data_IF_298598187525
#
_entry.id   IF_298598187525
#
_cell.length_a   1.000
_cell.length_b   1.000
_cell.length_c   1.000
_cell.angle_alpha   90.00
_cell.angle_beta   90.00
_cell.angle_gamma   90.00
#
_symmetry.space_group_name_H-M   'P 1'
#
loop_
_entity.id
_entity.type
_entity.pdbx_description
1 polymer ?
#
# COMPACT_ATOMS: atom_id res chain seq x y z
N UNK A 1 -48.47 -32.03 43.37
CA UNK A 1 -47.22 -31.46 41.48
C UNK A 1 -48.00 -30.11 41.82
N UNK A 2 -47.45 -29.12 41.66
CA UNK A 2 -47.27 -27.69 41.01
C UNK A 2 -48.07 -27.15 41.46
N UNK A 3 -48.89 -26.13 42.40
CA UNK A 3 -48.46 -24.84 42.07
C UNK A 3 -49.36 -24.17 40.84
N UNK A 4 -50.43 -22.80 41.06
CA UNK A 4 -50.28 -21.49 41.15
C UNK A 4 -49.48 -20.58 40.48
N UNK A 5 -49.66 -19.58 40.09
CA UNK A 5 -51.08 -18.64 40.02
C UNK A 5 -51.25 -17.49 38.47
N UNK A 6 -52.36 -17.02 38.35
CA UNK A 6 -53.20 -16.12 37.64
C UNK A 6 -51.92 -15.17 37.15
N UNK A 7 -53.22 -14.83 35.90
CA UNK A 7 -53.49 -14.05 35.23
C UNK A 7 -52.61 -12.70 34.46
N UNK A 8 -53.22 -12.74 32.90
CA UNK A 8 -52.48 -11.70 32.01
C UNK A 8 -53.78 -10.61 32.02
N UNK A 9 -53.60 -9.15 32.58
CA UNK A 9 -54.28 -8.51 31.42
C UNK A 9 -53.59 -7.40 31.91
N UNK A 10 -53.37 -6.09 30.53
CA UNK A 10 -53.28 -4.80 30.89
C UNK A 10 -51.61 -4.38 30.72
N UNK A 11 -50.99 -4.12 29.40
CA UNK A 11 -50.99 -2.75 29.18
C UNK A 11 -50.04 -2.48 27.94
N UNK A 12 -50.63 -2.59 26.42
CA UNK A 12 -50.05 -2.43 25.24
C UNK A 12 -49.93 -0.83 24.74
N UNK A 13 -50.34 0.39 25.79
CA UNK A 13 -50.80 1.46 24.55
C UNK A 13 -49.68 2.91 25.11
N UNK A 14 -49.20 2.53 25.87
CA UNK A 14 -48.43 3.85 26.16
C UNK A 14 -46.76 3.87 25.57
N UNK A 15 -45.97 3.09 25.12
CA UNK A 15 -44.76 2.99 24.27
C UNK A 15 -44.88 3.49 23.07
N UNK A 16 -46.13 3.61 22.24
CA UNK A 16 -46.15 3.99 21.03
C UNK A 16 -46.21 5.45 20.75
N UNK A 17 -46.51 6.65 21.64
CA UNK A 17 -46.75 7.71 21.68
C UNK A 17 -45.50 8.78 21.95
N UNK A 18 -44.63 7.76 23.24
CA UNK A 18 -43.43 8.00 23.44
C UNK A 18 -42.19 8.53 22.01
N UNK A 19 -42.08 7.82 21.42
CA UNK A 19 -41.41 7.90 19.79
C UNK A 19 -41.78 8.58 19.04
N UNK A 20 -43.04 9.26 18.56
CA UNK A 20 -43.42 10.14 17.71
C UNK A 20 -42.96 11.56 18.11
N UNK A 21 -42.98 11.93 19.11
CA UNK A 21 -42.71 13.42 20.14
C UNK A 21 -41.62 13.52 20.03
N UNK A 22 -40.61 12.73 20.09
CA UNK A 22 -38.60 12.58 19.88
C UNK A 22 -38.87 13.55 18.62
N UNK A 23 -39.37 12.19 17.57
CA UNK A 23 -38.65 12.64 15.62
C UNK A 23 -39.54 13.95 15.27
N UNK A 24 -40.45 14.18 16.01
CA UNK A 24 -40.92 16.07 15.44
C UNK A 24 -40.14 17.07 16.43
N UNK A 25 -39.59 16.86 17.35
CA UNK A 25 -38.40 17.95 17.85
C UNK A 25 -37.23 18.23 17.50
N UNK A 26 -36.69 16.94 16.79
CA UNK A 26 -35.30 16.74 15.75
C UNK A 26 -35.38 17.24 14.70
N UNK A 27 -37.03 17.28 13.99
CA UNK A 27 -37.14 17.98 12.67
C UNK A 27 -36.92 19.05 12.74
N UNK A 28 -37.10 20.15 13.80
CA UNK A 28 -37.81 21.21 13.98
C UNK A 28 -36.55 22.33 13.97
N UNK A 29 -35.24 21.63 14.93
CA UNK A 29 -34.17 22.02 15.13
C UNK A 29 -33.10 22.04 14.10
N UNK A 30 -33.33 21.35 13.11
CA UNK A 30 -32.68 21.69 11.96
C UNK A 30 -33.07 22.35 10.98
N UNK A 31 -34.33 22.88 11.26
CA UNK A 31 -35.27 23.99 10.05
C UNK A 31 -34.82 25.88 10.81
N UNK A 32 -33.91 26.11 12.22
CA UNK A 32 -34.19 27.47 12.82
C UNK A 32 -32.92 28.02 12.97
N UNK A 33 -31.56 27.16 12.83
CA UNK A 33 -30.33 28.14 13.15
C UNK A 33 -29.80 28.64 11.47
N UNK A 34 -29.88 30.02 11.61
CA UNK A 34 -29.57 30.35 10.24
C UNK A 34 -28.52 30.81 9.52
N UNK A 35 -28.18 29.97 8.41
CA UNK A 35 -27.13 29.74 7.56
C UNK A 35 -25.99 31.05 7.24
N UNK A 36 -26.29 32.09 8.34
CA UNK A 36 -25.41 33.48 8.17
C UNK A 36 -24.19 33.35 8.38
N UNK A 37 -23.93 32.92 9.65
CA UNK A 37 -23.15 33.22 10.54
C UNK A 37 -21.37 32.69 9.84
N UNK A 38 -21.71 31.17 9.87
CA UNK A 38 -20.41 30.07 8.61
C UNK A 38 -19.90 30.90 7.72
N UNK A 39 -20.73 31.70 6.66
CA UNK A 39 -20.73 32.66 5.51
C UNK A 39 -19.47 33.35 5.94
N UNK A 40 -20.13 34.70 6.98
CA UNK A 40 -19.12 35.66 7.41
C UNK A 40 -17.73 35.18 7.68
N UNK A 41 -17.72 34.57 8.43
CA UNK A 41 -16.19 34.22 9.22
C UNK A 41 -15.83 33.69 7.78
N UNK A 42 -15.71 32.50 7.02
CA UNK A 42 -14.83 32.08 6.07
C UNK A 42 -14.58 33.93 5.11
N UNK A 43 -15.20 34.48 4.94
CA UNK A 43 -15.27 36.02 4.29
C UNK A 43 -14.35 36.87 4.81
N UNK A 44 -14.32 36.77 6.75
CA UNK A 44 -13.30 37.59 7.61
C UNK A 44 -11.95 36.89 7.46
N UNK A 45 -11.77 35.26 7.39
CA UNK A 45 -10.43 34.45 7.09
C UNK A 45 -9.72 34.88 5.79
N UNK A 46 -10.18 35.29 4.60
CA UNK A 46 -9.66 35.70 2.91
C UNK A 46 -9.23 36.97 3.33
N UNK A 47 -9.86 37.89 4.25
CA UNK A 47 -9.44 39.08 4.54
C UNK A 47 -8.21 39.46 5.11
N UNK A 48 -8.41 38.64 5.94
CA UNK A 48 -6.89 38.54 6.95
C UNK A 48 -5.30 38.07 6.71
N UNK A 49 -6.00 36.89 5.41
CA UNK A 49 -4.56 36.36 4.70
C UNK A 49 -4.14 37.28 3.53
N UNK A 50 -5.19 38.31 2.89
CA UNK A 50 -4.78 39.20 1.79
C UNK A 50 -3.66 40.18 2.48
N UNK A 51 -4.01 40.79 3.95
CA UNK A 51 -3.34 42.05 4.08
C UNK A 51 -1.85 41.31 5.23
N UNK A 52 -1.54 40.34 5.06
CA UNK A 52 -0.07 39.94 5.70
C UNK A 52 1.06 39.76 4.95
N UNK A 53 0.81 39.92 3.39
CA UNK A 53 1.42 39.88 2.15
C UNK A 53 2.35 41.32 1.90
N UNK A 54 2.18 42.00 2.66
CA UNK A 54 3.25 43.49 2.33
C UNK A 54 3.57 43.88 3.47
N UNK A 55 5.04 43.85 3.81
CA UNK A 55 5.71 44.42 4.59
C UNK A 55 6.74 43.46 5.49
N UNK A 56 8.28 42.90 4.33
CA UNK A 56 9.43 42.96 5.64
C UNK A 56 10.66 42.62 4.00
N UNK A 57 11.02 43.46 3.65
CA UNK A 57 12.49 43.81 2.90
C UNK A 57 12.83 43.77 4.19
N UNK A 58 14.12 43.10 4.87
CA UNK A 58 15.70 42.78 5.18
C UNK A 58 16.41 41.61 4.74
N UNK A 59 17.43 41.99 3.88
CA UNK A 59 18.68 41.13 3.41
C UNK A 59 19.71 40.79 4.20
N UNK A 60 19.64 39.09 4.65
CA UNK A 60 20.77 38.70 4.97
C UNK A 60 21.27 37.77 4.14
N UNK A 61 22.56 37.64 3.56
CA UNK A 61 23.17 36.88 2.22
C UNK A 61 23.39 35.73 3.07
N UNK A 62 22.42 34.60 3.13
CA UNK A 62 22.93 33.34 3.30
C UNK A 62 22.61 32.52 2.67
N UNK A 63 23.81 31.68 1.68
CA UNK A 63 23.50 30.78 0.68
C UNK A 63 22.49 29.77 0.71
N UNK A 64 21.66 30.01 -0.13
CA UNK A 64 20.18 28.96 -0.15
C UNK A 64 20.63 28.04 -1.19
N UNK A 65 21.45 26.93 -0.89
CA UNK A 65 21.41 26.19 -2.15
C UNK A 65 20.09 24.99 -1.94
N UNK A 66 18.86 25.50 -2.86
CA UNK A 66 17.87 24.45 -2.83
C UNK A 66 18.42 23.00 -3.50
N UNK A 67 18.85 22.03 -2.67
CA UNK A 67 18.98 20.38 -2.54
C UNK A 67 17.83 19.85 -3.63
N UNK A 68 17.57 19.57 -5.03
CA UNK A 68 17.08 18.65 -5.49
C UNK A 68 17.93 17.43 -5.92
N UNK A 69 17.64 16.74 -4.96
CA UNK A 69 18.14 15.54 -4.87
C UNK A 69 18.14 14.62 -6.21
N UNK A 70 16.90 14.88 -6.82
CA UNK A 70 16.59 14.28 -8.33
C UNK A 70 17.60 14.79 -9.55
N UNK A 71 18.32 15.99 -9.12
CA UNK A 71 19.12 16.69 -9.90
C UNK A 71 20.66 15.97 -9.69
N UNK A 72 20.87 15.39 -8.70
CA UNK A 72 22.12 15.12 -8.04
C UNK A 72 21.68 13.46 -8.24
N UNK A 73 21.48 12.93 -8.58
CA UNK A 73 21.00 11.67 -8.74
C UNK A 73 21.33 11.27 -10.54
N UNK A 74 20.59 11.87 -11.17
CA UNK A 74 20.85 12.40 -12.44
C UNK A 74 22.03 12.85 -13.02
N UNK A 75 22.79 13.87 -12.07
CA UNK A 75 24.44 14.08 -12.41
C UNK A 75 25.22 13.03 -12.41
N UNK A 76 24.66 12.22 -11.35
CA UNK A 76 25.55 11.26 -10.67
C UNK A 76 25.65 9.84 -11.73
N UNK A 77 24.56 9.74 -12.24
CA UNK A 77 23.85 9.06 -13.76
C UNK A 77 25.18 9.20 -14.42
N UNK A 78 25.39 10.90 -14.88
CA UNK A 78 26.09 11.51 -16.29
C UNK A 78 27.52 11.29 -15.35
N UNK A 79 27.97 11.53 -14.34
CA UNK A 79 29.52 11.55 -14.00
C UNK A 79 29.74 10.09 -14.03
N UNK A 80 29.41 9.07 -13.83
CA UNK A 80 29.67 7.47 -14.14
C UNK A 80 29.96 7.83 -15.54
N UNK A 81 29.73 8.59 -16.71
CA UNK A 81 30.88 8.98 -17.54
C UNK A 81 32.12 8.71 -17.78
N UNK A 82 32.58 10.06 -16.70
CA UNK A 82 33.91 10.36 -16.89
C UNK A 82 34.80 10.25 -15.86
N UNK A 83 34.28 9.24 -15.17
CA UNK A 83 35.13 8.88 -13.70
C UNK A 83 35.57 7.45 -14.23
N UNK A 84 36.54 7.45 -14.82
CA UNK A 84 37.09 6.13 -14.92
C UNK A 84 38.03 5.48 -13.96
N UNK A 85 38.11 4.29 -13.67
CA UNK A 85 38.82 3.85 -12.68
C UNK A 85 39.18 4.54 -11.62
N UNK A 86 38.64 4.08 -10.27
CA UNK A 86 39.23 4.09 -8.76
C UNK A 86 37.76 3.23 -8.18
N UNK A 87 38.45 2.11 -7.75
CA UNK A 87 37.33 1.80 -7.10
C UNK A 87 35.24 0.97 -7.74
N UNK A 88 35.93 0.19 -8.44
CA UNK A 88 34.52 -0.32 -8.33
C UNK A 88 34.75 -1.47 -7.48
N UNK A 89 34.06 -1.04 -6.59
CA UNK A 89 33.42 -1.91 -5.00
C UNK A 89 32.63 -2.72 -6.02
N UNK A 90 32.39 -3.55 -6.58
CA UNK A 90 31.25 -4.47 -7.42
C UNK A 90 29.99 -4.71 -7.17
N UNK A 91 28.79 -3.58 -7.34
CA UNK A 91 27.66 -3.22 -6.66
C UNK A 91 27.00 -4.91 -6.69
N UNK A 92 27.61 -6.15 -6.18
CA UNK A 92 27.41 -7.37 -6.56
C UNK A 92 26.01 -7.62 -4.87
N UNK A 93 25.33 -8.60 -5.18
CA UNK A 93 23.98 -8.93 -4.49
C UNK A 93 25.24 -9.29 -2.84
N UNK A 94 25.81 -9.97 -2.92
CA UNK A 94 26.54 -10.09 -1.89
C UNK A 94 27.42 -9.58 -1.41
N UNK A 95 27.57 -8.54 -2.06
CA UNK A 95 28.43 -7.14 -1.28
C UNK A 95 27.32 -6.14 -0.57
N UNK A 96 26.28 -5.69 -1.12
CA UNK A 96 24.84 -5.35 -0.73
C UNK A 96 24.49 -5.73 0.18
N UNK A 97 24.38 -7.30 0.74
CA UNK A 97 23.28 -7.87 1.29
C UNK A 97 24.80 -7.99 2.73
N UNK A 98 25.28 -8.36 2.88
CA UNK A 98 26.79 -8.55 3.38
C UNK A 98 26.91 -7.30 4.17
N UNK A 99 27.32 -6.43 3.32
CA UNK A 99 27.57 -4.83 4.06
C UNK A 99 25.93 -4.08 4.10
N UNK A 100 24.59 -4.50 4.34
CA UNK A 100 23.38 -4.23 4.73
C UNK A 100 23.69 -2.68 4.04
N UNK A 101 23.66 -2.23 2.81
CA UNK A 101 23.46 -1.15 2.47
C UNK A 101 22.42 -0.49 2.35
N UNK A 102 22.23 0.54 2.51
CA UNK A 102 21.33 1.81 3.15
C UNK A 102 20.34 1.46 2.12
N UNK A 103 18.60 1.76 1.83
CA UNK A 103 17.65 1.68 1.23
C UNK A 103 17.89 2.75 0.51
N UNK A 104 18.65 3.55 0.18
CA UNK A 104 18.67 4.74 -0.95
C UNK A 104 20.21 5.02 -1.34
N UNK A 105 21.23 3.78 -1.09
CA UNK A 105 22.15 3.57 -1.44
C UNK A 105 22.16 3.46 -3.38
N UNK A 106 23.48 4.32 -4.09
CA UNK A 106 23.03 4.01 -5.59
C UNK A 106 23.00 2.83 -5.94
N UNK A 107 24.39 1.60 -5.36
CA UNK A 107 24.30 0.34 -5.93
C UNK A 107 22.89 -0.19 -5.76
N UNK A 108 21.94 -0.01 -4.92
CA UNK A 108 20.79 -1.17 -3.96
C UNK A 108 19.91 -0.42 -5.48
N UNK A 109 19.48 1.03 -5.52
CA UNK A 109 18.49 0.96 -7.12
C UNK A 109 19.20 0.91 -7.69
N UNK A 110 20.45 1.17 -8.63
CA UNK A 110 20.83 0.85 -9.84
C UNK A 110 21.02 -1.13 -9.72
N UNK A 111 21.08 -1.97 -9.22
CA UNK A 111 20.77 -3.26 -9.31
C UNK A 111 19.23 -3.50 -9.65
N UNK A 112 18.13 -2.91 -8.58
CA UNK A 112 16.86 -3.09 -9.00
C UNK A 112 16.62 -2.40 -10.57
N UNK A 113 17.22 -1.44 -10.93
CA UNK A 113 16.85 -0.92 -12.28
C UNK A 113 16.92 -1.68 -13.35
N UNK A 114 18.88 -2.08 -13.54
CA UNK A 114 18.86 -3.20 -14.41
C UNK A 114 19.04 -4.34 -13.80
N UNK A 115 18.64 -5.00 -13.20
CA UNK A 115 18.09 -6.90 -13.26
C UNK A 115 17.27 -7.27 -12.38
N UNK A 116 16.67 -6.66 -11.97
CA UNK A 116 14.56 -6.94 -11.24
C UNK A 116 13.76 -6.10 -12.18
N UNK A 117 14.03 -5.44 -12.47
CA UNK A 117 12.64 -4.05 -13.35
C UNK A 117 12.41 -4.21 -14.61
N UNK A 118 11.31 -4.90 -14.55
CA UNK A 118 10.61 -5.02 -16.01
C UNK A 118 9.96 -4.06 -16.33
N UNK A 119 10.06 -3.74 -17.47
CA UNK A 119 9.44 -2.41 -17.95
C UNK A 119 8.15 -2.86 -18.41
N UNK A 120 6.81 -1.49 -18.55
CA UNK A 120 5.14 -2.08 -18.66
C UNK A 120 5.10 -2.58 -20.08
N UNK A 121 4.33 -3.42 -20.34
CA UNK A 121 4.38 -3.97 -21.77
C UNK A 121 3.82 -2.22 -22.43
N UNK A 122 3.48 -2.17 -23.95
CA UNK A 122 3.10 -1.03 -24.72
C UNK A 122 1.84 -0.85 -24.58
N UNK A 123 1.60 0.25 -24.08
CA UNK A 123 0.19 1.04 -24.24
C UNK A 123 -0.84 0.01 -25.78
N UNK A 124 -0.49 -0.11 -26.90
CA UNK A 124 -0.82 -0.41 -27.84
C UNK A 124 -1.06 -2.14 -27.45
N UNK A 125 -0.18 -2.80 -27.13
CA UNK A 125 -0.26 -4.13 -26.81
C UNK A 125 -1.62 -4.57 -25.95
N UNK A 126 -2.67 -5.31 -25.74
CA UNK A 126 -3.84 -5.81 -24.95
C UNK A 126 -3.38 -6.67 -23.87
N UNK A 127 -3.96 -6.33 -23.01
CA UNK A 127 -3.98 -7.04 -21.92
C UNK A 127 -4.47 -8.81 -22.12
N UNK A 128 -4.10 -10.05 -21.53
CA UNK A 128 -4.05 -11.41 -22.08
C UNK A 128 -5.00 -11.95 -20.44
N UNK A 129 -6.21 -11.73 -20.40
CA UNK A 129 -6.74 -11.57 -19.05
C UNK A 129 -7.24 -13.09 -19.88
N UNK A 130 -7.58 -13.77 -18.63
CA UNK A 130 -8.49 -15.72 -18.84
C UNK A 130 -9.88 -15.37 -19.20
N UNK A 131 -10.57 -14.06 -18.88
CA UNK A 131 -12.01 -13.32 -19.44
C UNK A 131 -12.09 -12.02 -19.51
N UNK A 132 -12.82 -11.50 -20.38
CA UNK A 132 -12.75 -9.86 -21.06
C UNK A 132 -13.97 -9.36 -20.23
N UNK A 133 -14.38 -10.08 -19.07
CA UNK A 133 -15.48 -9.66 -18.63
C UNK A 133 -15.15 -8.26 -17.76
N UNK A 134 -16.05 -7.42 -16.97
CA UNK A 134 -15.84 -6.40 -16.45
C UNK A 134 -16.02 -6.26 -15.17
N UNK A 135 -15.63 -7.61 -14.22
CA UNK A 135 -16.03 -8.06 -12.99
C UNK A 135 -14.78 -7.07 -12.34
N UNK A 136 -15.29 -6.32 -11.12
CA UNK A 136 -13.91 -6.18 -10.23
C UNK A 136 -13.53 -7.51 -10.02
N UNK A 137 -11.86 -7.51 -9.85
CA UNK A 137 -11.07 -8.67 -9.40
C UNK A 137 -10.36 -8.74 -8.46
N UNK A 138 -10.82 -7.61 -7.56
CA UNK A 138 -10.13 -7.69 -6.50
C UNK A 138 -11.69 -8.65 -5.31
N UNK A 139 -11.30 -8.82 -4.41
CA UNK A 139 -12.43 -8.98 -3.30
C UNK A 139 -13.47 -7.50 -2.48
N UNK A 140 -12.75 -6.64 -3.46
CA UNK A 140 -13.62 -5.78 -2.96
C UNK A 140 -12.73 -4.12 -2.50
N UNK A 141 -11.50 -4.66 -2.98
CA UNK A 141 -10.52 -3.69 -2.11
C UNK A 141 -10.41 -2.34 -2.79
N UNK A 142 -10.64 -2.82 -4.64
CA UNK A 142 -10.20 -1.87 -5.87
C UNK A 142 -11.62 -0.28 -5.21
N UNK A 143 -13.01 -1.26 -5.04
CA UNK A 143 -14.31 -0.05 -4.97
C UNK A 143 -14.22 0.68 -3.97
N UNK A 144 -13.20 0.71 -2.56
CA UNK A 144 -13.56 1.26 -2.00
C UNK A 144 -12.08 1.89 -1.75
N UNK A 145 -10.93 1.63 -2.02
CA UNK A 145 -10.37 2.79 -3.10
C UNK A 145 -10.30 3.58 -3.58
N UNK A 146 -11.11 3.20 -4.69
CA UNK A 146 -11.23 3.94 -5.69
C UNK A 146 -12.52 5.35 -5.30
N UNK A 147 -13.50 4.79 -4.22
CA UNK A 147 -14.04 6.34 -3.48
C UNK A 147 -13.55 6.64 -2.79
N UNK A 148 -12.64 6.31 -2.02
CA UNK A 148 -11.35 6.97 -1.15
C UNK A 148 -10.53 7.93 -1.64
N UNK A 149 -10.50 7.86 -2.84
CA UNK A 149 -9.70 8.93 -3.46
C UNK A 149 -10.24 9.67 -4.13
N UNK A 150 -11.47 9.34 -4.23
CA UNK A 150 -13.01 10.56 -5.02
C UNK A 150 -12.45 9.74 -6.53
N UNK A 151 -12.44 8.72 -7.04
CA UNK A 151 -12.83 7.99 -8.42
C UNK A 151 -11.34 8.49 -9.06
N UNK A 152 -10.46 9.02 -8.63
CA UNK A 152 -9.38 9.29 -9.07
C UNK A 152 -8.78 8.51 -10.32
N UNK A 153 -8.39 9.13 -11.42
CA UNK A 153 -8.04 8.10 -12.47
C UNK A 153 -6.22 8.97 -13.10
N UNK A 154 -5.30 8.32 -13.40
CA UNK A 154 -4.13 8.20 -13.74
C UNK A 154 -3.42 8.29 -12.29
N UNK A 155 -3.91 7.41 -11.51
CA UNK A 155 -2.95 7.15 -10.18
C UNK A 155 -1.89 6.63 -10.18
N UNK A 156 -1.20 6.06 -9.18
CA UNK A 156 -0.36 4.78 -9.17
C UNK A 156 -0.23 4.42 -7.90
N UNK A 157 -0.39 3.10 -8.31
CA UNK A 157 -0.29 1.75 -7.32
C UNK A 157 0.86 1.10 -7.12
N UNK A 158 0.92 0.37 -5.89
CA UNK A 158 1.80 -0.66 -5.86
C UNK A 158 1.24 -2.03 -4.98
N UNK A 159 1.18 -3.02 -5.71
CA UNK A 159 0.74 -4.98 -5.44
C UNK A 159 1.79 -5.53 -5.24
N UNK A 160 1.98 -5.87 -3.34
CA UNK A 160 2.90 -6.81 -3.50
C UNK A 160 2.16 -7.89 -2.98
N UNK A 161 2.58 -9.50 -3.12
CA UNK A 161 1.78 -10.16 -3.50
C UNK A 161 0.50 -10.32 -4.97
N UNK A 162 1.18 -10.03 -6.16
CA UNK A 162 0.86 -9.91 -7.50
C UNK A 162 0.40 -10.89 -7.75
N UNK A 163 0.83 -12.10 -7.23
CA UNK A 163 0.60 -13.47 -7.77
C UNK A 163 0.39 -13.32 -9.47
N UNK A 164 -0.67 -14.19 -10.42
CA UNK A 164 -0.51 -14.09 -11.41
C UNK A 164 -0.94 -13.23 -12.13
N UNK A 165 -1.02 -12.22 -11.71
CA UNK A 165 -1.04 -10.72 -11.99
C UNK A 165 -2.45 -10.36 -12.56
N UNK A 166 -3.65 -11.58 -12.35
CA UNK A 166 -4.97 -11.42 -12.25
C UNK A 166 -6.26 -11.46 -11.58
N UNK A 167 -5.68 -12.84 -11.15
CA UNK A 167 -6.61 -13.36 -10.15
C UNK A 167 -6.71 -12.58 -8.60
N UNK A 168 -7.58 -12.26 -8.56
CA UNK A 168 -7.85 -11.30 -7.24
C UNK A 168 -7.13 -9.90 -7.11
N UNK A 169 -6.56 -9.60 -8.27
CA UNK A 169 -6.02 -8.75 -8.25
C UNK A 169 -6.25 -7.07 -7.88
N UNK A 170 -6.17 -6.41 -6.89
CA UNK A 170 -6.19 -5.40 -6.30
C UNK A 170 -6.10 -3.96 -7.02
N UNK A 171 -5.08 -4.26 -8.48
CA UNK A 171 -4.68 -3.68 -9.21
C UNK A 171 -5.38 -3.42 -10.66
N UNK A 172 -5.60 -4.50 -10.99
CA UNK A 172 -5.92 -4.56 -12.66
C UNK A 172 -6.51 -3.62 -13.15
N UNK A 173 -8.26 -3.57 -12.58
CA UNK A 173 -9.51 -3.08 -12.92
C UNK A 173 -8.87 -0.55 -12.29
N UNK A 174 -7.65 -0.64 -11.81
CA UNK A 174 -7.07 0.41 -11.65
C UNK A 174 -6.56 0.89 -13.00
N UNK A 175 -5.50 0.13 -12.73
CA UNK A 175 -5.06 -0.17 -14.44
C UNK A 175 -5.76 -0.26 -15.61
N UNK A 176 -6.84 -1.14 -15.99
CA UNK A 176 -7.46 -1.23 -17.49
C UNK A 176 -8.91 0.04 -17.22
N UNK A 177 -9.37 0.36 -16.46
CA UNK A 177 -10.34 1.35 -16.34
C UNK A 177 -10.33 2.30 -16.16
N UNK A 178 -9.00 2.86 -15.36
CA UNK A 178 -8.74 4.58 -15.06
C UNK A 178 -7.43 5.26 -15.29
N UNK A 179 -7.06 4.04 -16.10
CA UNK A 179 -5.44 4.34 -16.75
C UNK A 179 -4.60 4.54 -15.50
N UNK A 180 -4.70 3.96 -14.47
CA UNK A 180 -3.26 3.74 -13.89
C UNK A 180 -2.38 3.03 -14.04
N UNK A 181 -1.16 3.72 -13.63
CA UNK A 181 0.37 3.11 -13.87
C UNK A 181 0.33 2.54 -12.63
N UNK A 182 1.79 1.47 -11.92
CA UNK A 182 1.67 1.03 -10.85
C UNK A 182 3.19 0.20 -10.87
N UNK A 183 3.01 -0.46 -9.80
CA UNK A 183 4.46 -1.46 -9.60
C UNK A 183 3.60 -2.70 -8.73
N UNK A 184 3.69 -4.00 -9.72
CA UNK A 184 3.91 -5.55 -9.12
C UNK A 184 5.03 -6.18 -8.79
N UNK A 185 4.75 -6.47 -7.08
CA UNK A 185 5.86 -7.53 -6.90
C UNK A 185 5.50 -8.99 -6.89
N UNK A 186 6.15 -9.51 -6.85
CA UNK A 186 5.87 -10.82 -6.63
C UNK A 186 6.75 -12.31 -6.53
N UNK A 187 7.20 -12.83 -5.30
CA UNK A 187 8.69 -13.29 -5.14
C UNK A 187 8.25 -14.73 -5.54
N UNK A 188 7.46 -15.25 -5.96
CA UNK A 188 6.87 -16.96 -6.16
C UNK A 188 7.42 -16.57 -7.93
N UNK A 189 8.00 -17.49 -7.98
CA UNK A 189 9.58 -17.39 -9.70
C UNK A 189 7.72 -18.38 -10.46
N UNK A 190 7.14 -18.89 -9.86
CA UNK A 190 6.13 -19.88 -10.78
C UNK A 190 5.44 -19.09 -11.08
N UNK A 191 4.32 -18.35 -10.25
CA UNK A 191 3.32 -17.18 -10.00
C UNK A 191 3.77 -15.71 -11.35
N UNK A 192 5.31 -15.63 -10.93
CA UNK A 192 5.92 -14.26 -11.72
C UNK A 192 5.76 -15.00 -13.18
N UNK A 193 6.07 -15.60 -13.53
CA UNK A 193 6.10 -16.07 -14.75
C UNK A 193 5.00 -16.35 -15.47
N UNK A 194 3.85 -16.34 -15.02
CA UNK A 194 2.53 -16.36 -15.61
C UNK A 194 1.78 -14.92 -15.58
N UNK A 195 2.38 -13.87 -14.13
CA UNK A 195 2.38 -12.59 -14.29
C UNK A 195 3.04 -11.29 -16.00
N UNK A 196 3.94 -12.41 -15.98
CA UNK A 196 4.26 -11.57 -17.19
C UNK A 196 4.04 -12.08 -18.66
N UNK A 197 3.07 -13.01 -18.52
CA UNK A 197 1.89 -13.19 -19.92
C UNK A 197 0.66 -12.70 -19.64
N UNK A 198 0.89 -11.75 -18.86
CA UNK A 198 -0.51 -11.00 -18.74
C UNK A 198 -0.44 -9.45 -19.36
N UNK A 199 0.63 -9.05 -20.03
CA UNK A 199 0.77 -7.92 -20.65
C UNK A 199 0.39 -6.67 -19.89
N UNK A 200 0.75 -6.77 -18.48
CA UNK A 200 0.56 -5.73 -17.57
C UNK A 200 0.74 -4.62 -17.95
N UNK A 201 -0.05 -3.36 -17.26
CA UNK A 201 0.82 -2.09 -17.93
C UNK A 201 1.54 -1.34 -16.55
N UNK A 202 2.17 -2.21 -16.18
CA UNK A 202 2.45 -2.01 -14.56
C UNK A 202 4.11 -2.42 -14.81
N UNK A 203 5.44 -1.91 -13.83
CA UNK A 203 6.62 -2.37 -13.93
C UNK A 203 5.77 -3.76 -12.83
N UNK A 204 7.51 -4.53 -13.46
CA UNK A 204 7.22 -5.96 -12.53
C UNK A 204 7.93 -6.56 -12.24
N UNK A 205 7.92 -6.79 -10.93
CA UNK A 205 9.60 -7.27 -10.27
C UNK A 205 9.24 -8.93 -9.52
N UNK A 206 10.25 -9.38 -9.67
CA UNK A 206 10.39 -10.91 -9.21
C UNK A 206 11.15 -11.09 -7.76
N UNK A 207 10.70 -10.49 -6.91
CA UNK A 207 11.69 -10.19 -5.81
C UNK A 207 10.51 -10.07 -4.63
N UNK A 208 11.26 -10.70 -3.22
CA UNK A 208 10.07 -10.07 -2.27
C UNK A 208 10.62 -8.60 -1.10
N UNK A 209 9.80 -7.92 -0.50
CA UNK A 209 10.16 -6.95 0.00
C UNK A 209 10.94 -7.21 1.36
N UNK A 210 12.04 -6.60 1.03
CA UNK A 210 13.01 -6.81 2.86
C UNK A 210 12.08 -6.49 3.79
N UNK A 211 12.35 -7.33 5.03
CA UNK A 211 12.20 -7.41 6.70
C UNK A 211 12.94 -6.08 7.45
N UNK A 212 14.36 -5.97 6.23
CA UNK A 212 15.47 -5.13 7.66
C UNK A 212 15.13 -4.22 5.70
N UNK A 213 15.56 -2.94 6.74
CA UNK A 213 16.29 -1.65 6.04
C UNK A 213 17.41 -1.79 5.18
N UNK A 214 17.66 -3.11 4.84
CA UNK A 214 18.74 -3.06 3.43
C UNK A 214 18.49 -4.41 2.69
N UNK A 215 19.29 -4.18 1.33
CA UNK A 215 18.99 -5.65 1.00
C UNK A 215 19.09 -6.84 1.73
N UNK A 216 18.68 -8.19 1.50
CA UNK A 216 18.42 -9.36 1.70
C UNK A 216 18.39 -10.24 0.50
N UNK A 217 18.43 -11.54 1.01
CA UNK A 217 17.97 -13.22 0.60
C UNK A 217 17.81 -13.71 1.28
N UNK A 218 16.37 -14.31 0.97
CA UNK A 218 15.77 -15.31 2.44
C UNK A 218 15.63 -16.46 1.08
N UNK A 219 15.23 -18.18 1.96
CA UNK A 219 14.88 -18.99 0.94
C UNK A 219 13.53 -19.47 1.45
N UNK A 220 12.86 -19.92 0.60
CA UNK A 220 11.28 -20.08 0.61
C UNK A 220 10.79 -21.49 0.23
N UNK A 221 10.11 -22.42 0.07
CA UNK A 221 9.12 -23.20 -0.49
C UNK A 221 8.25 -22.96 -1.38
N UNK A 222 7.97 -22.74 -2.46
CA UNK A 222 6.85 -22.55 -2.99
C UNK A 222 5.61 -23.57 -3.14
N UNK A 223 4.40 -23.12 -2.67
CA UNK A 223 3.36 -24.27 -3.04
C UNK A 223 2.68 -24.34 -4.24
N UNK A 224 2.90 -25.66 -4.67
CA UNK A 224 2.12 -26.11 -6.26
C UNK A 224 1.28 -26.04 -6.27
N UNK A 225 0.66 -25.54 -7.19
CA UNK A 225 -0.89 -25.57 -7.10
C UNK A 225 -1.66 -24.88 -6.18
N UNK A 226 -1.75 -24.06 -5.37
CA UNK A 226 -2.12 -23.21 -4.65
C UNK A 226 -1.95 -21.88 -5.27
N UNK A 227 -2.88 -21.35 -5.82
CA UNK A 227 -2.34 -19.72 -6.63
C UNK A 227 -2.68 -18.39 -5.39
N UNK A 228 -3.05 -18.89 -3.78
CA UNK A 228 -2.71 -17.54 -3.17
C UNK A 228 -1.47 -18.06 -2.28
N UNK A 229 -1.27 -18.81 -1.72
CA UNK A 229 -0.22 -18.79 -0.57
C UNK A 229 0.76 -19.37 -0.66
N UNK A 230 2.07 -18.25 -0.78
CA UNK A 230 3.70 -18.72 -0.89
C UNK A 230 3.96 -18.06 0.56
N UNK A 231 4.30 -18.77 1.70
CA UNK A 231 4.93 -18.42 3.16
C UNK A 231 6.51 -17.68 2.70
N UNK A 232 6.91 -16.81 3.04
CA UNK A 232 8.25 -16.62 2.95
C UNK A 232 8.93 -17.20 4.65
N UNK A 233 9.40 -17.89 4.12
CA UNK A 233 10.72 -18.11 5.72
C UNK A 233 11.71 -17.55 5.63
N UNK A 234 11.73 -16.84 6.92
CA UNK A 234 12.77 -15.94 7.45
C UNK A 234 13.15 -16.17 8.76
N UNK A 235 14.31 -16.42 9.30
CA UNK A 235 14.66 -17.09 10.41
C UNK A 235 14.05 -18.23 11.50
N UNK A 236 13.10 -18.94 11.10
CA UNK A 236 12.32 -19.65 11.95
C UNK A 236 13.19 -21.12 11.07
N UNK A 237 13.67 -22.15 11.55
CA UNK A 237 14.07 -23.53 11.42
C UNK A 237 12.94 -23.93 10.27
N UNK A 238 12.67 -24.65 9.21
CA UNK A 238 11.78 -24.70 7.90
C UNK A 238 10.85 -25.85 8.97
N UNK A 239 9.45 -25.11 9.07
CA UNK A 239 8.30 -25.79 9.91
C UNK A 239 7.11 -26.22 8.74
N UNK A 240 7.80 -26.54 7.28
CA UNK A 240 6.89 -27.60 6.55
C UNK A 240 7.74 -28.47 6.66
N UNK A 241 7.63 -29.90 6.95
CA UNK A 241 7.84 -31.16 6.64
C UNK A 241 7.60 -31.54 5.63
N UNK A 242 8.83 -32.06 4.38
CA UNK A 242 8.40 -33.32 3.22
C UNK A 242 7.28 -33.75 3.39
N UNK A 243 6.80 -33.70 2.07
CA UNK A 243 5.45 -34.76 1.69
C UNK A 243 4.09 -34.40 2.47
N UNK A 244 4.00 -32.80 2.66
CA UNK A 244 2.73 -31.87 2.07
C UNK A 244 2.06 -32.03 0.73
N UNK A 245 0.89 -32.69 0.78
CA UNK A 245 0.78 -32.62 -0.87
C UNK A 245 0.39 -31.06 -1.06
N UNK A 246 1.21 -30.58 -2.41
CA UNK A 246 1.12 -29.14 -3.13
C UNK A 246 2.43 -28.16 -2.41
N UNK A 247 3.55 -28.95 -1.86
CA UNK A 247 4.26 -28.35 -1.75
C UNK A 247 5.31 -28.65 -2.64
N UNK A 248 6.81 -27.52 -3.26
CA UNK A 248 7.59 -28.34 -4.29
C UNK A 248 8.53 -28.36 -2.90
N UNK A 249 9.42 -29.75 -2.81
CA UNK A 249 10.51 -29.87 -2.33
C UNK A 249 11.60 -29.05 -2.67
N UNK A 250 11.60 -28.48 -3.67
CA UNK A 250 13.10 -27.34 -3.87
C UNK A 250 12.88 -26.34 -3.33
N UNK A 251 13.80 -25.91 -2.61
CA UNK A 251 14.08 -24.69 -1.75
C UNK A 251 14.18 -23.43 -3.09
N UNK A 252 13.64 -22.40 -3.20
CA UNK A 252 14.00 -21.10 -3.75
C UNK A 252 14.59 -19.78 -2.98
N UNK A 253 16.01 -19.56 -4.05
CA UNK A 253 16.54 -18.62 -3.11
C UNK A 253 15.56 -16.92 -3.80
N UNK A 254 15.26 -16.16 -3.35
CA UNK A 254 14.61 -14.59 -3.65
C UNK A 254 15.52 -13.57 -2.86
N UNK A 255 15.63 -12.78 -3.38
CA UNK A 255 16.08 -11.27 -3.62
C UNK A 255 15.30 -10.48 -2.45
N UNK A 256 15.48 -10.10 -1.64
CA UNK A 256 14.30 -9.16 -1.22
C UNK A 256 14.99 -7.67 -0.81
N UNK A 257 14.61 -6.56 -1.34
CA UNK A 257 14.81 -5.56 -1.39
C UNK A 257 13.94 -4.76 -0.25
N UNK A 258 14.23 -3.54 0.18
CA UNK A 258 13.59 -2.32 1.19
C UNK A 258 12.61 -1.50 0.22
N UNK A 259 11.13 -1.43 0.25
CA UNK A 259 9.92 -1.00 -0.64
C UNK A 259 10.44 0.67 -0.69
N UNK A 260 11.50 1.31 0.21
CA UNK A 260 11.49 2.26 -0.35
C UNK A 260 13.07 2.79 -2.01
N UNK A 261 13.43 1.66 -1.32
CA UNK A 261 14.82 1.24 -3.09
C UNK A 261 14.17 0.88 -3.87
N UNK A 262 12.70 0.61 -3.66
CA UNK A 262 11.75 -0.45 -5.11
C UNK A 262 11.55 0.79 -5.79
N UNK A 263 10.86 2.18 -4.96
CA UNK A 263 10.22 3.29 -5.57
C UNK A 263 11.10 3.92 -5.99
N UNK A 264 12.57 4.27 -5.62
CA UNK A 264 13.72 4.94 -5.71
C UNK A 264 13.82 4.50 -7.49
N UNK A 265 13.58 3.24 -7.58
CA UNK A 265 14.02 2.54 -9.09
C UNK A 265 13.32 2.42 -10.13
N UNK A 266 11.96 2.99 -9.36
CA UNK A 266 11.41 3.39 -10.56
C UNK A 266 11.03 5.66 -10.62
N UNK A 267 11.70 5.72 -9.51
CA UNK A 267 11.54 7.23 -9.98
C UNK A 267 10.68 8.02 -9.24
N UNK A 268 10.09 7.08 -7.87
CA UNK A 268 8.76 7.67 -7.56
C UNK A 268 8.81 7.64 -5.91
N UNK A 269 7.95 8.78 -5.47
CA UNK A 269 7.88 8.51 -3.58
C UNK A 269 6.39 9.06 -3.50
N UNK A 270 5.36 9.15 -4.23
CA UNK A 270 4.25 9.21 -4.39
C UNK A 270 3.43 8.00 -4.75
N UNK A 271 2.11 7.50 -3.72
CA UNK A 271 1.51 6.21 -4.48
C UNK A 271 0.30 6.24 -3.71
N UNK A 272 -0.45 6.19 -4.72
CA UNK A 272 -1.63 6.88 -4.55
C UNK A 272 -3.05 5.31 -3.57
N UNK A 273 -2.33 3.71 -3.76
CA UNK A 273 -2.84 2.82 -3.12
C UNK A 273 -1.56 1.55 -3.10
N UNK A 274 -1.29 1.27 -1.80
CA UNK A 274 -0.44 0.17 -1.51
C UNK A 274 -1.13 -0.58 -1.22
N UNK A 275 -1.61 -1.88 -1.93
CA UNK A 275 -1.77 -3.58 -1.53
C UNK A 275 -0.71 -3.94 -1.03
N UNK A 276 -0.82 -5.05 0.22
CA UNK A 276 0.32 -5.40 0.71
C UNK A 276 -0.24 -6.27 1.21
N UNK A 277 -0.02 -7.82 0.70
CA UNK A 277 -0.19 -9.28 0.65
C UNK A 277 0.80 -10.42 0.77
N UNK A 278 1.53 -10.54 1.65
CA UNK A 278 2.56 -11.53 1.52
C UNK A 278 2.91 -12.62 2.84
N UNK A 279 1.52 -12.77 2.94
CA UNK A 279 1.49 -14.22 3.66
C UNK A 279 2.26 -13.91 5.29
N UNK A 280 2.14 -13.17 5.59
CA UNK A 280 2.45 -12.62 7.30
C UNK A 280 3.36 -11.88 7.94
N UNK A 281 4.09 -11.30 6.81
CA UNK A 281 5.44 -10.49 6.61
C UNK A 281 5.01 -8.50 6.78
N UNK A 282 3.93 -8.01 6.84
CA UNK A 282 3.24 -7.19 6.18
C UNK A 282 3.90 -6.51 7.29
N UNK A 283 3.46 -6.62 8.90
CA UNK A 283 4.05 -5.25 9.99
C UNK A 283 5.50 -5.35 10.06
N UNK A 284 6.03 -6.25 9.27
CA UNK A 284 7.51 -6.13 9.42
C UNK A 284 8.10 -5.69 8.31
N UNK A 285 7.56 -5.82 7.28
CA UNK A 285 8.07 -4.63 5.78
C UNK A 285 7.70 -3.23 6.44
N UNK A 286 6.34 -3.12 6.89
CA UNK A 286 5.57 -1.82 7.24
C UNK A 286 6.90 -0.84 8.20
N UNK A 287 7.15 -1.89 9.24
CA UNK A 287 8.11 -1.10 9.68
C UNK A 287 9.62 -0.54 9.36
N UNK A 288 9.87 -0.70 8.27
CA UNK A 288 10.97 -0.40 7.30
C UNK A 288 10.63 0.43 6.47
N UNK A 289 9.60 0.69 6.48
CA UNK A 289 9.27 2.52 5.38
C UNK A 289 9.54 3.34 6.14
N UNK A 290 10.67 4.54 5.75
CA UNK A 290 10.65 5.75 5.96
C UNK A 290 9.37 6.70 5.83
N UNK A 291 8.44 6.48 6.23
CA UNK A 291 7.08 7.54 6.62
C UNK A 291 7.98 8.81 6.23
N UNK A 292 8.60 9.35 6.69
CA UNK A 292 8.89 10.92 6.21
C UNK A 292 9.27 11.05 4.70
N UNK A 293 9.75 10.18 3.79
CA UNK A 293 10.64 10.65 2.80
C UNK A 293 9.34 10.28 1.82
N UNK A 294 8.70 9.06 1.94
CA UNK A 294 7.14 8.66 1.19
C UNK A 294 6.23 9.41 1.10
N UNK A 295 5.14 9.19 0.08
CA UNK A 295 4.09 9.70 0.26
C UNK A 295 2.86 8.72 0.24
N UNK A 296 2.32 7.68 0.68
CA UNK A 296 0.75 6.53 0.46
C UNK A 296 0.03 7.32 1.15
N UNK A 297 -0.90 7.35 0.56
CA UNK A 297 -2.33 8.02 0.28
C UNK A 297 -3.78 6.88 0.65
N UNK A 298 -3.19 5.17 0.31
CA UNK A 298 -4.23 4.43 1.04
C UNK A 298 -3.40 3.12 0.98
N UNK A 299 -3.81 2.18 1.82
CA UNK A 299 -3.26 0.86 1.98
C UNK A 299 -4.21 -0.50 2.23
N UNK A 300 -4.27 -0.77 1.48
CA UNK A 300 -5.21 -2.39 2.07
C UNK A 300 -3.70 -3.42 2.47
N UNK A 301 -3.73 -3.77 3.80
CA UNK A 301 -3.09 -4.94 4.28
C UNK A 301 -3.48 -6.30 5.06
N UNK A 302 -2.90 -7.59 4.21
CA UNK A 302 -3.47 -8.16 4.78
C UNK A 302 -3.00 -8.85 6.14
N UNK A 303 -3.89 -9.09 7.53
CA UNK A 303 -3.58 -9.45 8.59
C UNK A 303 -3.90 -11.10 9.01
N UNK A 304 -4.57 -12.00 8.10
CA UNK A 304 -4.42 -13.49 8.55
C UNK A 304 -3.23 -14.49 9.08
N UNK A 305 -2.12 -14.34 8.37
CA UNK A 305 -1.02 -15.07 8.76
C UNK A 305 -0.08 -14.47 9.60
N UNK A 306 -0.30 -12.97 10.16
CA UNK A 306 0.30 -12.06 10.73
C UNK A 306 0.21 -12.53 12.07
N UNK A 307 1.65 -13.32 13.15
CA UNK A 307 1.52 -13.77 14.04
C UNK A 307 1.46 -12.53 15.03
N UNK A 308 1.45 -11.30 14.74
CA UNK A 308 1.38 -10.00 16.09
C UNK A 308 -0.49 -9.62 15.76
N UNK A 309 -0.95 -10.32 14.83
CA UNK A 309 -2.35 -9.92 14.75
C UNK A 309 -2.33 -8.45 14.26
N UNK A 310 -3.90 -8.53 13.97
CA UNK A 310 -4.75 -6.96 12.83
C UNK A 310 -4.56 -5.77 13.97
N UNK A 311 -4.56 -6.07 15.24
CA UNK A 311 -4.45 -4.58 16.30
C UNK A 311 -3.31 -3.90 17.00
N UNK A 312 -2.23 -5.05 16.34
CA UNK A 312 -0.89 -4.61 16.39
C UNK A 312 -0.60 -3.69 15.10
N UNK A 313 -1.30 -4.07 13.80
CA UNK A 313 -0.83 -3.66 12.69
C UNK A 313 -1.11 -2.29 12.68
N UNK A 314 -2.80 -2.31 13.20
CA UNK A 314 -3.79 -1.29 13.28
C UNK A 314 -2.94 -0.12 14.17
N UNK A 315 -2.35 -0.22 15.37
CA UNK A 315 -1.93 0.52 15.94
C UNK A 315 -0.44 1.11 15.52
N UNK A 316 0.41 0.37 14.72
CA UNK A 316 1.40 0.58 14.02
C UNK A 316 1.13 1.69 12.78
N UNK A 317 0.33 1.22 11.73
CA UNK A 317 -0.65 2.20 11.38
C UNK A 317 -0.94 3.47 11.40
N UNK A 318 -1.45 3.45 12.90
CA UNK A 318 -2.20 5.29 12.96
C UNK A 318 -0.87 5.85 13.65
N UNK A 319 0.33 5.24 14.59
CA UNK A 319 1.24 5.55 15.00
C UNK A 319 2.49 6.11 13.65
N UNK A 320 1.85 5.69 12.12
CA UNK A 320 2.47 5.76 11.29
C UNK A 320 1.85 6.93 10.44
N UNK A 321 0.52 7.82 11.09
CA UNK A 321 -0.30 8.97 10.31
C UNK A 321 -1.35 8.28 9.60
N UNK A 322 -1.70 6.93 9.54
CA UNK A 322 -3.27 6.58 9.16
C UNK A 322 -4.55 6.26 9.80
N UNK A 323 -5.17 6.84 9.51
CA UNK A 323 -6.54 5.88 9.71
C UNK A 323 -7.02 4.73 9.55
N UNK A 324 -7.32 3.96 9.96
CA UNK A 324 -8.34 2.69 9.47
C UNK A 324 -9.66 2.96 9.49
N UNK A 325 -10.34 2.89 8.45
CA UNK A 325 -11.48 3.01 7.33
C UNK A 325 -12.46 1.96 7.55
N UNK A 326 -11.65 0.68 7.69
CA UNK A 326 -12.57 -0.26 7.56
C UNK A 326 -11.73 -1.62 7.86
N UNK A 327 -12.46 -2.85 7.57
CA UNK A 327 -11.51 -4.08 7.08
C UNK A 327 -12.41 -5.10 6.41
N UNK A 328 -11.58 -5.80 5.29
CA UNK A 328 -12.71 -7.37 4.83
C UNK A 328 -12.00 -8.19 5.70
N UNK A 329 -13.38 -9.15 5.74
CA UNK A 329 -13.31 -10.71 6.78
C UNK A 329 -14.01 -11.61 5.76
N UNK A 330 -13.58 -12.00 5.08
CA UNK A 330 -14.04 -13.08 4.15
C UNK A 330 -13.68 -14.17 4.41
N UNK A 331 -13.84 -15.30 3.82
CA UNK A 331 -13.21 -16.94 3.93
C UNK A 331 -11.87 -17.06 3.64
N UNK A 332 -11.26 -15.99 2.40
CA UNK A 332 -10.25 -16.02 1.80
C UNK A 332 -9.38 -14.94 1.64
N UNK A 333 -10.13 -13.67 2.23
CA UNK A 333 -9.55 -12.37 2.15
C UNK A 333 -9.36 -11.63 3.80
N UNK A 334 -8.47 -11.51 4.07
CA UNK A 334 -8.58 -10.54 5.37
C UNK A 334 -7.81 -9.46 5.32
N UNK A 335 -8.07 -7.89 4.69
CA UNK A 335 -7.09 -7.10 5.28
C UNK A 335 -7.98 -6.08 5.49
N UNK A 336 -7.14 -4.71 6.41
CA UNK A 336 -7.43 -3.99 7.04
C UNK A 336 -7.14 -2.62 5.97
N UNK A 337 -7.89 -1.58 6.03
CA UNK A 337 -7.93 -0.55 5.03
C UNK A 337 -7.75 0.64 5.75
N UNK A 338 -6.60 1.11 5.24
CA UNK A 338 -6.29 2.34 5.95
C UNK A 338 -5.94 3.75 4.84
N UNK A 339 -6.22 4.80 4.95
CA UNK A 339 -6.08 5.99 4.35
C UNK A 339 -5.18 7.44 5.52
N UNK A 340 -4.33 7.74 4.72
CA UNK A 340 -3.34 8.70 4.75
C UNK A 340 -4.39 9.91 5.64
N UNK A 341 -3.96 10.08 7.25
CA UNK A 341 -4.46 11.23 7.96
C UNK A 341 -4.07 12.49 7.79
N UNK A 342 -4.66 13.44 7.29
CA UNK A 342 -4.27 14.75 7.20
C UNK A 342 -4.90 16.02 7.68
N UNK A 343 -5.21 15.54 8.85
CA UNK A 343 -5.73 16.16 9.93
C UNK A 343 -4.51 16.28 10.82
N UNK A 344 -4.24 15.23 11.46
CA UNK A 344 -3.12 15.09 12.12
C UNK A 344 -1.83 14.92 12.14
N UNK A 345 -1.00 15.04 10.67
CA UNK A 345 0.09 14.85 9.72
C UNK A 345 0.63 16.79 9.96
#
# INVERSE_FOLDING_TARGET
MKNIVVTACQSRSKIQFGVFLIALLLTVLLFVYPRTEIYNYYQQSQKNQLSSNALMKFGVAGVNRNYNLMEEVIRLGKLNQYFGSQDNSECTLDYMNSKKLQQDHPCVIETIRQHYLNKPSPPNIPLKLDSDDDKDRSPGQTGVIFRLLKNKTNGFFVECGALNGEYMSNSLDLERKYNWGGILIEANPITFQKLLSRNRKAWTLPICLSLETYPTQVTFQPKTGDPGHSHIEGEAETLQKPGIPGVDPDLVKVQCFPFYSVLLAVGRTDVDFFSLDVEGHELKILKTIPWHKINIKTLTVEWDNMPEGQEALSRFMEDSGFMRIGAFDFQFTRDVIFVKDLINT
#
